data_IF_792020347877
#
_entry.id   IF_792020347877
#
_cell.length_a   1.000
_cell.length_b   1.000
_cell.length_c   1.000
_cell.angle_alpha   90.00
_cell.angle_beta   90.00
_cell.angle_gamma   90.00
#
_symmetry.space_group_name_H-M   'P 1'
#
loop_
_entity.id
_entity.type
_entity.pdbx_description
1 polymer ?
#
# COMPACT_ATOMS: atom_id res chain seq x y z
N UNK A 1 39.13 -24.48 -26.93
CA UNK A 1 39.12 -23.40 -26.47
C UNK A 1 37.62 -23.03 -26.31
N UNK A 2 37.15 -22.60 -28.03
CA UNK A 2 35.98 -21.85 -28.10
C UNK A 2 34.76 -22.57 -27.42
N UNK A 3 34.54 -23.18 -27.17
CA UNK A 3 33.23 -24.05 -26.44
C UNK A 3 32.90 -23.15 -24.89
N UNK A 4 34.13 -23.31 -24.53
CA UNK A 4 34.11 -22.64 -22.96
C UNK A 4 33.59 -21.39 -22.67
N UNK A 5 33.98 -20.93 -23.62
CA UNK A 5 33.47 -19.19 -24.30
C UNK A 5 32.20 -19.08 -24.34
N UNK A 6 31.70 -19.73 -25.01
CA UNK A 6 29.87 -19.96 -25.69
C UNK A 6 29.00 -20.09 -24.11
N UNK A 7 29.61 -21.03 -23.44
CA UNK A 7 29.16 -21.46 -22.00
C UNK A 7 28.78 -20.41 -21.16
N UNK A 8 30.04 -19.75 -21.20
CA UNK A 8 30.21 -18.26 -20.33
C UNK A 8 29.44 -17.01 -20.26
N UNK A 9 29.19 -16.64 -21.50
CA UNK A 9 28.30 -16.14 -22.24
C UNK A 9 27.15 -16.07 -22.12
N UNK A 10 26.16 -17.43 -22.22
CA UNK A 10 24.90 -17.55 -21.66
C UNK A 10 24.48 -17.44 -20.56
N UNK A 11 25.37 -18.00 -19.46
CA UNK A 11 25.26 -17.73 -18.26
C UNK A 11 25.08 -16.54 -17.63
N UNK A 12 26.46 -15.44 -18.04
CA UNK A 12 26.06 -14.31 -17.35
C UNK A 12 24.95 -13.44 -18.13
N UNK A 13 24.41 -13.86 -19.23
CA UNK A 13 23.26 -13.25 -19.82
C UNK A 13 21.59 -13.83 -19.11
N UNK A 14 22.12 -15.01 -18.60
CA UNK A 14 20.70 -15.44 -17.65
C UNK A 14 20.55 -14.55 -16.03
N UNK A 15 22.00 -14.67 -15.97
CA UNK A 15 21.60 -13.88 -14.16
C UNK A 15 21.44 -12.13 -14.80
N UNK A 16 21.77 -11.62 -15.76
CA UNK A 16 20.98 -10.60 -16.23
C UNK A 16 19.66 -10.27 -16.10
N UNK A 17 18.97 -11.28 -16.44
CA UNK A 17 17.65 -11.10 -16.50
C UNK A 17 16.85 -11.71 -15.39
N UNK A 18 17.81 -11.94 -14.19
CA UNK A 18 17.02 -12.26 -12.79
C UNK A 18 16.99 -10.82 -11.98
N UNK A 19 17.75 -9.69 -12.41
CA UNK A 19 17.46 -8.46 -12.00
C UNK A 19 15.93 -7.81 -11.79
N UNK A 20 14.68 -7.84 -12.90
CA UNK A 20 13.42 -7.20 -13.04
C UNK A 20 12.48 -7.21 -11.82
N UNK A 21 12.65 -8.05 -10.39
CA UNK A 21 11.69 -8.35 -10.23
C UNK A 21 11.06 -7.28 -9.31
N UNK A 22 10.29 -6.46 -10.07
CA UNK A 22 9.71 -5.41 -9.65
C UNK A 22 8.74 -5.71 -7.95
N UNK A 23 9.71 -5.77 -6.86
CA UNK A 23 8.97 -5.92 -5.38
C UNK A 23 7.81 -5.27 -5.68
N UNK A 24 6.35 -5.75 -5.32
CA UNK A 24 5.47 -5.54 -5.21
C UNK A 24 5.13 -5.39 -3.86
N UNK A 25 4.00 -4.37 -3.16
CA UNK A 25 3.60 -4.19 -1.89
C UNK A 25 3.05 -5.49 -1.64
N UNK A 26 3.13 -5.69 -0.14
CA UNK A 26 2.17 -7.14 0.59
C UNK A 26 0.63 -6.52 0.14
N UNK A 27 0.13 -7.50 -0.47
CA UNK A 27 -1.31 -7.69 -1.11
C UNK A 27 -1.88 -8.75 -0.37
N UNK A 28 -2.92 -8.96 0.35
CA UNK A 28 -3.95 -9.94 1.15
C UNK A 28 -4.17 -11.06 0.03
N UNK A 29 -4.63 -12.01 0.77
CA UNK A 29 -4.82 -13.33 0.18
C UNK A 29 -6.27 -12.91 -0.57
N UNK A 30 -6.83 -12.43 0.74
CA UNK A 30 -8.37 -12.14 0.69
C UNK A 30 -8.54 -10.57 0.83
N UNK A 31 -9.38 -9.92 0.29
CA UNK A 31 -9.66 -8.21 0.34
C UNK A 31 -11.01 -8.50 1.51
N UNK A 32 -10.55 -7.96 2.43
CA UNK A 32 -12.07 -7.69 3.46
C UNK A 32 -11.69 -6.27 4.07
N UNK A 33 -12.35 -5.25 3.10
CA UNK A 33 -12.93 -3.35 3.47
C UNK A 33 -13.57 -3.47 4.39
N UNK A 34 -13.27 -3.19 5.66
CA UNK A 34 -14.66 -2.77 6.55
C UNK A 34 -14.88 -1.34 6.21
N UNK A 35 -16.10 -1.53 5.71
CA UNK A 35 -16.90 -0.13 5.91
C UNK A 35 -16.29 0.94 4.17
N UNK A 36 -16.48 -0.04 2.90
CA UNK A 36 -15.97 0.65 1.64
C UNK A 36 -17.31 1.33 1.49
N UNK A 37 -17.44 2.69 0.41
CA UNK A 37 -16.29 3.19 -0.29
C UNK A 37 -15.84 4.08 0.77
N UNK A 38 -14.49 4.53 1.06
CA UNK A 38 -13.55 5.24 1.96
C UNK A 38 -12.82 6.27 0.97
N UNK A 39 -13.32 7.99 1.70
CA UNK A 39 -12.25 9.15 1.64
C UNK A 39 -11.67 9.39 2.20
N UNK A 40 -10.28 9.65 2.24
CA UNK A 40 -9.50 10.35 3.12
C UNK A 40 -8.66 11.29 2.27
N UNK A 41 -8.33 12.41 3.54
CA UNK A 41 -7.08 13.12 3.15
C UNK A 41 -5.59 11.84 3.95
N UNK A 42 -4.63 12.33 3.08
CA UNK A 42 -3.62 11.55 3.55
C UNK A 42 -2.85 12.91 3.40
N UNK A 43 -2.03 12.52 4.58
CA UNK A 43 -0.29 13.81 4.03
C UNK A 43 0.82 13.39 4.32
N UNK A 44 1.46 13.16 3.72
CA UNK A 44 2.33 12.10 2.97
C UNK A 44 4.03 13.09 3.85
N UNK A 45 4.80 12.80 4.78
CA UNK A 45 6.07 13.27 5.48
C UNK A 45 6.88 11.96 4.83
N UNK A 46 7.64 12.63 4.32
CA UNK A 46 9.04 11.79 3.37
C UNK A 46 10.06 12.84 4.52
N UNK A 47 10.88 11.81 4.95
CA UNK A 47 12.44 11.97 5.19
C UNK A 47 13.18 12.44 4.65
N UNK A 48 13.07 12.31 2.66
CA UNK A 48 13.74 13.29 1.75
C UNK A 48 13.39 14.19 1.14
N UNK A 49 12.42 14.68 1.73
CA UNK A 49 11.75 16.28 1.46
C UNK A 49 11.38 17.00 2.90
N UNK A 50 11.22 18.35 2.72
CA UNK A 50 11.47 19.59 3.38
C UNK A 50 9.83 19.38 3.62
N UNK A 51 8.73 19.87 3.13
CA UNK A 51 7.79 19.49 3.12
C UNK A 51 6.56 18.39 2.70
N UNK A 52 5.64 18.34 3.64
CA UNK A 52 4.90 17.59 3.97
C UNK A 52 3.86 17.52 2.51
N UNK A 53 3.26 16.20 1.90
CA UNK A 53 2.61 16.70 0.84
C UNK A 53 0.89 16.10 1.38
N UNK A 54 0.29 16.73 1.02
CA UNK A 54 -1.52 16.38 0.73
C UNK A 54 -2.13 15.51 -0.36
N UNK A 55 -2.42 14.62 -0.04
CA UNK A 55 -3.49 14.14 -1.38
C UNK A 55 -5.00 13.55 -0.39
N UNK A 56 -5.63 12.96 -1.47
CA UNK A 56 -7.10 13.13 -1.34
C UNK A 56 -6.87 11.07 -1.61
N UNK A 57 -7.69 10.13 -1.14
CA UNK A 57 -7.56 9.26 -1.38
C UNK A 57 -8.90 8.37 -1.18
N UNK A 58 -9.67 7.62 -2.18
CA UNK A 58 -10.75 7.28 -2.31
C UNK A 58 -10.89 5.93 -2.64
N UNK A 59 -11.37 5.19 -2.15
CA UNK A 59 -11.18 3.50 -2.64
C UNK A 59 -13.25 3.42 -2.96
N UNK A 60 -13.26 2.44 -3.75
CA UNK A 60 -14.87 1.98 -4.08
C UNK A 60 -14.48 0.76 -4.86
N UNK A 61 -15.19 0.19 -4.18
CA UNK A 61 -15.26 -1.26 -3.83
C UNK A 61 -16.17 -1.72 -4.89
N UNK A 62 -16.07 -2.81 -6.26
CA UNK A 62 -16.96 -3.16 -7.17
C UNK A 62 -16.52 -4.31 -7.76
N UNK A 63 -17.68 -5.44 -7.87
CA UNK A 63 -17.65 -6.46 -8.15
C UNK A 63 -16.43 -7.27 -7.84
N UNK A 64 -15.66 -7.65 -6.49
CA UNK A 64 -14.57 -8.39 -5.73
C UNK A 64 -13.41 -7.62 -6.54
N UNK A 65 -13.59 -6.46 -6.26
CA UNK A 65 -12.33 -5.49 -7.04
C UNK A 65 -12.37 -4.50 -6.11
N UNK A 66 -11.40 -3.54 -5.85
CA UNK A 66 -10.86 -2.02 -5.15
C UNK A 66 -9.99 -1.37 -6.32
N UNK A 67 -11.15 -0.24 -6.73
CA UNK A 67 -10.86 1.11 -7.53
C UNK A 67 -10.08 1.92 -6.56
N UNK A 68 -8.80 2.57 -6.53
CA UNK A 68 -7.99 3.05 -5.92
C UNK A 68 -8.24 4.12 -6.67
N UNK A 69 -8.55 5.58 -5.56
CA UNK A 69 -7.71 6.97 -6.55
C UNK A 69 -6.80 7.78 -5.67
N UNK A 70 -6.17 8.22 -6.32
CA UNK A 70 -5.44 9.28 -5.61
C UNK A 70 -5.69 11.00 -6.31
N UNK A 71 -5.90 11.89 -5.79
CA UNK A 71 -5.71 13.35 -6.32
C UNK A 71 -4.92 14.24 -5.65
N UNK A 72 -4.66 15.37 -6.33
CA UNK A 72 -4.08 16.61 -5.60
C UNK A 72 -5.06 17.38 -4.69
N UNK A 73 -4.72 18.51 -4.05
CA UNK A 73 -5.76 19.24 -3.14
C UNK A 73 -6.63 20.28 -4.56
N UNK A 74 -6.02 20.12 -5.76
CA UNK A 74 -7.41 20.68 -6.49
C UNK A 74 -7.58 19.92 -7.48
N UNK A 75 -7.65 18.47 -6.92
CA UNK A 75 -9.24 17.54 -7.74
C UNK A 75 -8.42 16.93 -8.59
N UNK A 76 -7.07 17.36 -9.39
CA UNK A 76 -6.97 16.67 -10.23
C UNK A 76 -6.05 15.31 -9.85
N UNK A 77 -6.39 14.11 -10.41
CA UNK A 77 -6.02 12.50 -10.88
C UNK A 77 -4.72 12.69 -10.89
N UNK A 78 -3.51 11.89 -9.97
CA UNK A 78 -2.63 11.78 -10.19
C UNK A 78 -2.35 10.14 -9.96
N UNK A 79 -2.94 9.47 -9.69
CA UNK A 79 -3.07 8.00 -9.17
C UNK A 79 -4.29 6.98 -9.82
N UNK A 80 -4.40 6.12 -10.43
CA UNK A 80 -5.94 5.50 -10.55
C UNK A 80 -5.36 3.83 -10.59
N UNK A 81 -5.34 2.85 -9.93
CA UNK A 81 -5.50 1.67 -9.66
C UNK A 81 -6.47 0.51 -9.72
N UNK A 82 -6.38 -0.66 -9.40
CA UNK A 82 -7.40 -1.63 -9.03
C UNK A 82 -6.81 -2.58 -8.58
N UNK A 83 -6.63 -3.44 -7.54
CA UNK A 83 -6.83 -4.75 -6.90
C UNK A 83 -7.96 -5.66 -7.05
N UNK A 84 -7.28 -6.67 -8.13
CA UNK A 84 -8.19 -7.68 -8.18
C UNK A 84 -7.82 -8.97 -8.37
N UNK A 85 -8.07 -9.70 -7.91
CA UNK A 85 -7.50 -11.14 -7.56
C UNK A 85 -6.25 -11.18 -6.98
N UNK A 86 -5.66 -10.23 -5.99
CA UNK A 86 -4.62 -10.16 -5.58
C UNK A 86 -3.55 -9.93 -6.14
N UNK A 87 -3.55 -8.81 -7.46
CA UNK A 87 -3.54 -8.04 -8.05
C UNK A 87 -3.84 -6.73 -8.37
N UNK A 88 -2.24 -6.10 -8.63
CA UNK A 88 -2.60 -4.60 -8.71
C UNK A 88 -2.56 -4.78 -10.29
N UNK A 89 -3.14 -4.04 -10.64
CA UNK A 89 -3.36 -3.04 -12.35
C UNK A 89 -3.71 -1.68 -12.55
N UNK A 90 -3.01 -1.26 -13.89
CA UNK A 90 -3.86 0.51 -13.61
C UNK A 90 -5.16 0.38 -14.15
N UNK A 91 -5.56 1.42 -13.97
CA UNK A 91 -7.10 1.80 -14.07
C UNK A 91 -6.84 2.88 -15.28
N UNK A 92 -7.51 2.81 -16.38
CA UNK A 92 -6.75 3.72 -17.58
C UNK A 92 -5.52 3.96 -17.71
N UNK A 93 -5.44 4.81 -18.91
CA UNK A 93 -4.15 5.34 -19.28
C UNK A 93 -3.54 6.39 -18.51
N UNK A 94 -3.37 6.07 -17.12
CA UNK A 94 -2.48 6.32 -16.11
C UNK A 94 -1.21 5.77 -15.65
N UNK A 95 0.28 5.76 -16.27
CA UNK A 95 1.20 5.30 -15.80
C UNK A 95 1.16 4.64 -14.55
N UNK A 96 2.11 2.93 -14.71
CA UNK A 96 1.79 2.29 -12.82
C UNK A 96 2.84 3.45 -11.82
N UNK A 97 2.52 4.05 -11.22
CA UNK A 97 2.87 4.62 -9.84
C UNK A 97 2.97 3.47 -9.00
N UNK A 98 4.25 3.12 -8.79
CA UNK A 98 4.86 1.99 -7.48
C UNK A 98 4.57 2.58 -6.48
N UNK A 99 4.93 4.31 -6.02
CA UNK A 99 4.93 4.61 -5.03
C UNK A 99 3.44 5.13 -4.47
N UNK A 100 2.56 4.84 -5.11
CA UNK A 100 1.50 5.48 -4.84
C UNK A 100 0.57 4.14 -4.09
N UNK A 101 1.28 2.83 -4.98
CA UNK A 101 0.61 1.37 -4.79
C UNK A 101 1.23 1.34 -3.46
N UNK A 102 2.15 1.50 -3.17
CA UNK A 102 2.60 1.75 -1.58
C UNK A 102 1.83 1.87 -0.95
N UNK A 103 1.43 3.33 -0.86
CA UNK A 103 0.43 3.23 0.13
C UNK A 103 -1.07 2.98 -0.15
N UNK A 104 -1.58 2.82 -0.90
CA UNK A 104 -2.74 2.21 -1.17
C UNK A 104 -2.39 0.69 -0.82
N UNK A 105 -1.39 0.06 -0.46
CA UNK A 105 -1.31 -1.27 0.10
C UNK A 105 -1.24 -1.25 1.66
N UNK A 106 -1.03 0.09 1.89
CA UNK A 106 -0.71 -0.08 3.41
C UNK A 106 -1.74 0.67 3.79
N UNK A 107 -3.00 1.42 2.85
CA UNK A 107 -4.13 1.85 3.48
C UNK A 107 -5.02 0.25 4.08
N UNK A 108 -5.16 -0.31 3.20
CA UNK A 108 -5.84 -1.66 2.84
C UNK A 108 -5.39 -2.23 4.02
N UNK A 109 -4.20 -2.29 4.63
CA UNK A 109 -3.67 -3.43 5.62
C UNK A 109 -4.47 -2.38 6.97
N UNK A 110 -4.03 -1.37 7.11
CA UNK A 110 -4.86 -0.47 8.01
C UNK A 110 -6.56 -1.01 7.91
N UNK A 111 -7.20 -1.14 7.42
CA UNK A 111 -8.86 -0.72 6.89
C UNK A 111 -8.40 -3.06 6.94
N UNK A 112 -8.37 -3.43 6.83
CA UNK A 112 -8.67 -4.60 7.19
C UNK A 112 -9.31 -5.01 8.28
N UNK A 113 -10.25 -5.62 8.70
CA UNK A 113 -10.48 -5.62 10.12
C UNK A 113 -9.73 -6.57 11.04
N UNK A 114 -9.22 -6.23 12.12
CA UNK A 114 -8.60 -6.77 13.30
C UNK A 114 -8.88 -8.32 13.00
N UNK A 115 -9.90 -9.04 12.67
CA UNK A 115 -10.18 -10.70 13.16
C UNK A 115 -9.63 -11.39 11.69
N UNK A 116 -9.76 -10.14 10.52
CA UNK A 116 -9.30 -11.00 9.33
C UNK A 116 -7.91 -10.47 9.09
N UNK A 117 -7.19 -9.95 9.53
CA UNK A 117 -6.05 -9.88 9.13
C UNK A 117 -5.12 -11.05 9.23
N UNK A 118 -5.01 -11.76 10.01
CA UNK A 118 -4.19 -13.27 10.01
C UNK A 118 -4.82 -14.01 8.76
N UNK A 119 -5.67 -14.18 8.41
CA UNK A 119 -6.27 -14.69 6.96
C UNK A 119 -5.91 -14.04 6.07
N UNK A 120 -6.08 -12.19 5.71
CA UNK A 120 -5.16 -11.87 4.87
C UNK A 120 -3.91 -11.96 4.37
N UNK A 121 -3.35 -12.09 5.49
CA UNK A 121 -1.57 -12.38 5.68
C UNK A 121 -1.03 -13.37 6.28
N UNK A 122 -0.86 -13.98 5.45
CA UNK A 122 -0.85 -15.61 6.16
C UNK A 122 0.72 -15.80 6.52
N UNK A 123 1.17 -16.18 7.74
CA UNK A 123 2.73 -17.42 8.01
C UNK A 123 2.79 -18.08 6.73
N UNK A 124 4.44 -18.48 6.37
CA UNK A 124 5.32 -17.71 6.31
C UNK A 124 5.45 -15.86 6.49
N UNK A 125 4.89 -15.95 5.28
CA UNK A 125 5.31 -14.33 4.44
C UNK A 125 4.97 -13.49 5.37
N UNK A 126 4.07 -13.40 5.66
CA UNK A 126 3.83 -12.08 6.65
C UNK A 126 3.82 -12.64 8.37
N UNK A 127 3.99 -11.87 9.38
CA UNK A 127 3.67 -11.89 10.62
C UNK A 127 2.88 -10.41 10.76
N UNK A 128 1.53 -10.53 11.81
CA UNK A 128 0.77 -9.66 11.62
C UNK A 128 1.05 -9.61 13.74
N UNK A 129 0.86 -8.40 14.34
CA UNK A 129 0.90 -8.62 15.64
C UNK A 129 -0.25 -7.16 15.63
N UNK A 130 -1.22 -7.19 16.35
CA UNK A 130 -2.43 -6.39 16.50
C UNK A 130 -2.47 -6.27 18.03
N UNK A 131 -1.97 -4.49 18.51
CA UNK A 131 -2.44 -4.37 19.47
C UNK A 131 -4.05 -3.50 19.63
N UNK A 132 -4.18 -2.69 20.93
CA UNK A 132 -5.71 -2.01 20.78
C UNK A 132 -5.55 -0.63 19.96
N UNK A 133 -3.63 -0.06 20.01
CA UNK A 133 -3.78 1.25 18.87
C UNK A 133 -2.63 1.08 18.21
N UNK A 134 -1.94 -0.24 18.32
CA UNK A 134 -1.11 -0.67 16.71
C UNK A 134 -0.93 -1.76 16.58
N UNK A 135 -1.15 -1.78 15.50
CA UNK A 135 -0.83 -2.98 14.61
C UNK A 135 0.77 -2.79 13.86
N UNK A 136 1.22 -4.26 13.31
CA UNK A 136 2.54 -4.05 12.74
C UNK A 136 2.62 -5.40 11.85
N UNK A 137 2.72 -4.88 11.00
CA UNK A 137 3.14 -5.70 9.37
C UNK A 137 4.99 -6.30 9.60
N UNK A 138 5.01 -7.41 9.64
CA UNK A 138 6.31 -7.95 8.78
C UNK A 138 6.34 -8.54 7.72
N UNK A 139 7.31 -8.35 6.84
CA UNK A 139 7.29 -9.44 5.60
C UNK A 139 8.61 -9.92 5.38
N UNK A 140 8.45 -11.17 5.69
CA UNK A 140 9.73 -11.78 5.45
C UNK A 140 11.07 -11.65 6.95
N UNK A 141 10.28 -11.60 7.98
CA UNK A 141 10.95 -11.21 9.34
C UNK A 141 11.09 -9.54 9.69
N UNK A 142 11.03 -8.96 8.51
CA UNK A 142 11.69 -7.61 8.10
C UNK A 142 10.11 -6.56 8.75
N UNK A 143 10.52 -5.31 9.28
CA UNK A 143 9.05 -4.61 9.31
C UNK A 143 8.95 -3.85 8.40
N UNK A 144 7.89 -4.12 8.06
CA UNK A 144 7.29 -3.44 7.18
C UNK A 144 6.47 -2.20 7.20
N UNK A 145 5.40 -2.58 7.70
CA UNK A 145 4.10 -1.50 8.32
C UNK A 145 4.19 -1.42 9.75
N UNK A 146 3.95 -0.05 10.55
CA UNK A 146 3.60 0.19 11.82
C UNK A 146 2.28 0.93 11.64
N UNK A 147 0.98 0.76 11.84
CA UNK A 147 -0.37 1.57 12.42
C UNK A 147 -0.41 2.18 13.33
N UNK A 148 -0.19 3.01 13.55
CA UNK A 148 -0.86 3.96 15.00
C UNK A 148 -2.24 4.75 14.94
N UNK A 149 -3.19 4.27 15.51
CA UNK A 149 -4.99 4.93 15.80
C UNK A 149 -4.51 5.81 16.70
N UNK A 150 -5.35 6.88 16.51
CA UNK A 150 -4.86 7.89 17.41
C UNK A 150 -6.04 7.79 18.93
N UNK A 151 -7.50 7.22 18.11
CA UNK A 151 -8.36 7.37 19.27
C UNK A 151 -9.26 5.73 19.12
N UNK A 152 -8.28 4.53 18.87
CA UNK A 152 -8.13 3.19 18.46
C UNK A 152 -9.28 2.91 17.34
N UNK A 153 -10.15 1.87 17.38
CA UNK A 153 -11.31 1.69 15.76
C UNK A 153 -12.46 2.74 15.94
N UNK A 154 -13.12 3.33 16.75
CA UNK A 154 -13.37 4.06 17.41
C UNK A 154 -13.80 5.21 15.96
N UNK A 155 -12.71 5.84 15.41
CA UNK A 155 -12.43 6.50 13.99
C UNK A 155 -11.42 5.91 13.11
N UNK A 156 -12.27 5.02 12.35
CA UNK A 156 -10.91 4.50 11.57
C UNK A 156 -10.77 4.91 10.42
N UNK A 157 -10.82 6.05 10.29
CA UNK A 157 -9.85 7.35 9.40
C UNK A 157 -9.05 8.27 10.09
N UNK A 158 -8.93 8.19 11.50
CA UNK A 158 -7.71 9.33 12.20
C UNK A 158 -6.72 8.16 12.65
N UNK A 159 -5.40 7.96 11.63
CA UNK A 159 -4.63 6.94 12.41
C UNK A 159 -2.84 7.70 11.22
N UNK A 160 -2.08 7.07 11.80
CA UNK A 160 -0.81 7.39 10.94
C UNK A 160 -0.05 5.26 10.62
N UNK A 161 0.27 5.63 9.68
CA UNK A 161 1.58 4.63 9.17
C UNK A 161 2.78 5.18 8.42
N UNK A 162 3.74 4.16 9.25
CA UNK A 162 4.83 4.45 9.08
C UNK A 162 5.37 2.94 8.49
N UNK A 163 5.62 3.34 6.76
CA UNK A 163 6.56 2.61 6.07
C UNK A 163 8.04 2.18 6.33
N UNK A 164 8.56 1.22 7.02
CA UNK A 164 9.83 1.02 7.10
C UNK A 164 10.87 0.82 5.73
N UNK A 165 10.30 0.73 5.53
CA UNK A 165 11.18 0.84 3.73
C UNK A 165 11.23 1.52 3.48
N UNK A 166 10.45 2.71 3.57
CA UNK A 166 11.14 3.90 2.58
C UNK A 166 11.30 5.18 3.70
N UNK A 167 10.67 4.88 5.36
CA UNK A 167 10.65 6.05 6.09
C UNK A 167 9.80 6.71 5.93
N UNK A 168 9.06 6.90 4.96
CA UNK A 168 7.58 7.67 4.60
C UNK A 168 7.02 7.25 6.19
N UNK A 169 6.19 8.40 6.40
CA UNK A 169 5.03 8.50 7.46
C UNK A 169 3.95 9.18 6.63
N UNK A 170 2.77 8.41 6.55
CA UNK A 170 1.24 9.17 6.33
C UNK A 170 0.39 9.03 7.18
N UNK A 171 0.30 9.93 7.81
CA UNK A 171 -0.97 10.91 8.21
C UNK A 171 -2.21 10.52 7.60
N UNK A 172 -3.34 9.68 7.94
CA UNK A 172 -4.89 9.58 7.62
C UNK A 172 -5.54 10.54 8.56
N UNK A 173 -6.56 11.51 7.97
CA UNK A 173 -7.51 11.98 8.47
C UNK A 173 -8.61 11.85 7.78
N UNK A 174 -10.33 11.95 8.27
CA UNK A 174 -11.12 12.00 7.35
C UNK A 174 -11.30 13.23 6.29
N UNK A 175 -12.00 12.98 5.50
CA UNK A 175 -12.41 14.12 4.35
C UNK A 175 -13.55 14.66 5.08
N UNK A 176 -13.21 15.60 5.93
CA UNK A 176 -14.04 16.71 6.71
C UNK A 176 -14.91 17.83 5.54
N UNK A 177 -16.14 17.83 5.01
CA UNK A 177 -16.64 18.84 4.36
C UNK A 177 -17.06 19.85 5.62
N UNK A 178 -16.45 21.15 5.59
CA UNK A 178 -16.83 22.01 6.51
C UNK A 178 -17.61 22.71 6.30
N UNK A 179 -18.67 22.03 5.35
CA UNK A 179 -20.37 23.01 4.97
C UNK A 179 -21.15 21.65 5.48
N UNK A 180 -21.38 20.87 5.93
CA UNK A 180 -22.14 19.79 6.55
C UNK A 180 -22.48 20.02 7.95
N UNK A 181 -22.62 21.29 8.65
CA UNK A 181 -23.09 21.09 9.85
C UNK A 181 -24.95 20.41 9.78
#
# INVERSE_FOLDING_TARGET
MMLYLRSSVYAVLLLALAGCASHSPPVPKEVFIWQAPRQVLVTEINPKTIEPVVWQVVVQQQAGSLRWLRFNLLGAPDARQILANGKWRNDGFMPPNQKVRELFAALLFAWTHPRDLILAYPSPQYDVNVFMDKWVLKENSRLRWTVIWQNGLSQPNLFSIKDHKSGIIWQVRPLTNPDIK
#
